data_IF_409932867497
#
_entry.id   IF_409932867497
#
_cell.length_a   1.000
_cell.length_b   1.000
_cell.length_c   1.000
_cell.angle_alpha   90.00
_cell.angle_beta   90.00
_cell.angle_gamma   90.00
#
_symmetry.space_group_name_H-M   'P 1'
#
loop_
_entity.id
_entity.type
_entity.pdbx_description
1 polymer ?
#
# COMPACT_ATOMS: atom_id res chain seq x y z
N UNK A 1 12.53 -1.35 -23.34
CA UNK A 1 12.88 -2.35 -21.41
C UNK A 1 12.36 -1.49 -20.36
N UNK A 2 11.59 -1.96 -19.16
CA UNK A 2 11.80 -1.12 -18.11
C UNK A 2 12.88 -1.85 -17.53
N UNK A 3 13.98 -0.41 -17.46
CA UNK A 3 14.68 -0.24 -16.63
C UNK A 3 14.38 -0.61 -15.25
N UNK A 4 14.64 -1.52 -14.26
CA UNK A 4 14.10 -2.28 -12.99
C UNK A 4 15.32 -1.74 -12.10
N UNK A 5 16.03 -0.96 -12.67
CA UNK A 5 16.86 -0.14 -11.34
C UNK A 5 16.39 -0.01 -10.07
N UNK A 6 14.85 -0.37 -9.96
CA UNK A 6 14.65 0.16 -8.50
C UNK A 6 13.98 -0.90 -7.85
N UNK A 7 13.91 -1.22 -6.38
CA UNK A 7 13.33 -2.69 -5.96
C UNK A 7 11.85 -2.24 -5.89
N UNK A 8 10.88 -3.14 -6.42
CA UNK A 8 9.55 -2.44 -6.94
C UNK A 8 9.08 -3.15 -5.99
N UNK A 9 9.05 -4.37 -5.27
CA UNK A 9 8.45 -4.87 -3.59
C UNK A 9 8.03 -4.06 -2.84
N UNK A 10 6.87 -4.71 -2.66
CA UNK A 10 6.14 -3.79 -1.45
C UNK A 10 5.79 -4.80 -0.75
N UNK A 11 5.68 -4.65 0.86
CA UNK A 11 5.24 -5.22 1.84
C UNK A 11 4.26 -4.20 2.66
N UNK A 12 3.12 -5.49 3.49
CA UNK A 12 1.88 -5.38 4.15
C UNK A 12 2.33 -5.79 5.86
N UNK A 13 3.04 -4.70 6.42
CA UNK A 13 3.16 -5.07 7.90
C UNK A 13 2.09 -5.20 8.42
N UNK A 14 0.51 -5.16 8.41
CA UNK A 14 -0.13 -5.54 9.45
C UNK A 14 -1.03 -6.30 8.45
N UNK A 15 -0.94 -7.48 8.87
CA UNK A 15 -1.58 -8.73 8.22
C UNK A 15 -3.04 -8.76 8.26
N UNK A 16 -3.80 -8.09 8.65
CA UNK A 16 -5.61 -7.33 8.34
C UNK A 16 -5.67 -6.87 7.30
N UNK A 17 -4.64 -6.28 6.52
CA UNK A 17 -4.66 -5.73 5.74
C UNK A 17 -4.63 -6.72 4.23
N UNK A 18 -5.30 -6.46 2.95
CA UNK A 18 -5.28 -7.91 2.10
C UNK A 18 -5.09 -6.95 0.78
N UNK A 19 -4.93 -7.12 -0.10
CA UNK A 19 -4.25 -6.89 -0.93
C UNK A 19 -4.93 -7.64 -3.10
N UNK A 20 -5.55 -6.76 -3.22
CA UNK A 20 -6.70 -7.15 -4.58
C UNK A 20 -6.28 -6.59 -5.72
N UNK A 21 -7.20 -6.50 -6.88
CA UNK A 21 -6.81 -6.12 -7.96
C UNK A 21 -8.59 -5.64 -8.34
N UNK A 22 -8.65 -4.44 -8.70
CA UNK A 22 -9.81 -3.65 -8.78
C UNK A 22 -10.29 -4.56 -10.20
N UNK A 23 -11.17 -5.86 -10.45
CA UNK A 23 -11.47 -6.16 -11.67
C UNK A 23 -12.91 -5.32 -12.25
N UNK A 24 -13.83 -5.01 -11.46
CA UNK A 24 -14.91 -4.22 -12.01
C UNK A 24 -14.82 -2.83 -12.49
N UNK A 25 -15.58 -2.38 -13.61
CA UNK A 25 -15.75 -1.36 -14.08
C UNK A 25 -16.77 -0.40 -12.97
N UNK A 26 -17.24 -0.64 -12.38
CA UNK A 26 -18.05 -0.11 -11.15
C UNK A 26 -17.08 1.29 -10.38
N UNK A 27 -17.01 2.23 -10.44
CA UNK A 27 -16.90 3.30 -9.85
C UNK A 27 -16.70 2.58 -8.41
N UNK A 28 -15.64 2.61 -7.74
CA UNK A 28 -15.34 2.24 -6.07
C UNK A 28 -14.20 3.29 -6.14
N UNK A 29 -14.17 4.21 -4.68
CA UNK A 29 -13.08 5.41 -4.35
C UNK A 29 -12.27 4.79 -3.44
N UNK A 30 -11.33 5.33 -3.31
CA UNK A 30 -10.22 5.17 -1.93
C UNK A 30 -10.74 5.71 -0.49
N UNK A 31 -10.88 5.08 0.94
CA UNK A 31 -11.28 5.69 1.64
C UNK A 31 -10.42 7.22 2.99
N UNK A 32 -9.26 7.34 1.77
CA UNK A 32 -8.45 8.09 2.06
C UNK A 32 -8.36 9.42 1.40
N UNK A 33 -8.13 10.87 1.67
CA UNK A 33 -7.55 11.94 0.80
C UNK A 33 -6.19 11.97 1.62
N UNK A 34 -5.77 12.62 0.49
CA UNK A 34 -4.48 13.32 0.78
C UNK A 34 -4.54 14.73 1.64
N UNK A 35 -3.56 14.95 2.72
CA UNK A 35 -3.94 16.78 2.95
C UNK A 35 -3.97 17.42 2.00
N UNK A 36 -5.02 18.56 2.11
CA UNK A 36 -5.10 19.76 0.42
C UNK A 36 -6.26 18.88 -0.53
N UNK A 37 -6.32 18.04 -0.27
CA UNK A 37 -7.46 17.06 -1.38
C UNK A 37 -8.62 17.46 -0.95
N UNK A 38 -9.65 17.78 -1.76
CA UNK A 38 -11.30 17.75 -1.21
C UNK A 38 -12.09 16.43 -2.08
N UNK A 39 -10.76 15.63 -2.75
CA UNK A 39 -12.25 14.51 -3.06
C UNK A 39 -11.33 13.25 -2.84
N UNK A 40 -11.84 12.12 -2.97
CA UNK A 40 -11.31 10.98 -2.54
C UNK A 40 -11.11 10.11 -4.13
N UNK A 41 -9.62 9.41 -4.20
CA UNK A 41 -8.93 9.29 -5.59
C UNK A 41 -9.71 7.96 -6.00
N UNK A 42 -10.69 8.13 -7.42
CA UNK A 42 -11.12 6.89 -8.08
C UNK A 42 -10.21 5.69 -8.24
N UNK A 43 -10.47 4.38 -7.88
CA UNK A 43 -9.86 3.04 -7.89
C UNK A 43 -10.00 2.63 -9.76
N UNK A 44 -9.43 2.63 -10.11
CA UNK A 44 -9.46 2.10 -11.85
C UNK A 44 -9.36 1.01 -11.97
N UNK A 45 -9.89 -0.06 -13.00
CA UNK A 45 -9.79 -0.84 -13.34
C UNK A 45 -8.60 -1.08 -13.70
N UNK A 46 -7.94 -2.82 -13.04
CA UNK A 46 -6.69 -3.35 -13.09
C UNK A 46 -5.93 -2.64 -11.96
N UNK A 47 -6.13 -1.81 -11.15
CA UNK A 47 -5.29 -1.51 -10.22
C UNK A 47 -5.07 -2.20 -9.21
N UNK A 48 -4.03 -2.44 -8.46
CA UNK A 48 -3.51 -2.56 -7.42
C UNK A 48 -4.39 -2.02 -6.29
N UNK A 49 -5.43 -1.88 -5.26
CA UNK A 49 -5.13 -2.14 -4.26
C UNK A 49 -5.53 -2.09 -3.16
N UNK A 50 -5.14 -1.63 -1.80
CA UNK A 50 -5.31 -2.80 -0.25
C UNK A 50 -6.35 -2.40 0.09
N UNK A 51 -7.47 -3.27 0.99
CA UNK A 51 -8.12 -3.16 1.43
C UNK A 51 -8.37 -3.79 3.19
N UNK A 52 -9.05 -3.50 4.07
CA UNK A 52 -9.39 -4.02 5.31
C UNK A 52 -11.44 -4.00 5.61
N UNK A 53 -11.61 -5.32 5.50
CA UNK A 53 -13.47 -5.21 5.48
C UNK A 53 -13.93 -4.14 4.16
N UNK A 54 -14.49 -2.97 4.35
CA UNK A 54 -14.66 -1.98 3.18
C UNK A 54 -14.05 -0.94 3.38
N UNK A 55 -12.46 -0.88 3.82
CA UNK A 55 -12.07 0.57 3.72
C UNK A 55 -11.18 0.26 2.66
N UNK A 56 -10.92 1.34 1.52
CA UNK A 56 -9.88 0.63 0.20
C UNK A 56 -9.16 1.64 0.61
N UNK A 57 -8.18 1.32 -0.06
CA UNK A 57 -7.37 2.41 -0.50
C UNK A 57 -5.98 2.10 -2.08
N UNK A 58 -5.73 3.44 -2.49
CA UNK A 58 -5.25 2.99 -3.55
C UNK A 58 -3.30 3.15 -3.28
N UNK A 59 -2.64 2.58 -3.57
CA UNK A 59 -0.96 2.14 -3.24
C UNK A 59 -0.35 3.55 -2.91
N UNK A 60 -1.27 4.52 -3.25
CA UNK A 60 -0.23 5.86 -2.97
C UNK A 60 -0.48 6.18 -1.59
N UNK A 61 -1.88 6.19 -1.57
CA UNK A 61 -1.92 6.63 0.03
C UNK A 61 -1.76 5.43 1.03
N UNK A 62 -1.85 4.07 0.73
CA UNK A 62 -1.47 3.52 1.60
C UNK A 62 -0.07 3.03 1.67
N UNK A 63 0.62 3.60 0.86
CA UNK A 63 2.14 3.84 1.21
C UNK A 63 2.77 4.61 2.31
N UNK A 64 1.77 6.62 1.94
CA UNK A 64 1.63 7.51 2.49
C UNK A 64 1.41 7.03 3.77
N UNK A 65 0.37 6.12 4.08
CA UNK A 65 -0.16 5.83 5.60
C UNK A 65 0.46 4.92 6.26
N UNK A 66 2.03 4.25 5.59
CA UNK A 66 2.80 2.82 6.37
C UNK A 66 2.01 1.92 5.98
N UNK A 67 0.64 1.85 5.50
CA UNK A 67 0.30 0.79 5.35
C UNK A 67 0.77 -0.09 4.20
N UNK A 68 1.79 0.24 3.28
CA UNK A 68 2.97 -0.44 2.38
C UNK A 68 3.64 -0.15 2.88
N UNK A 69 4.98 -0.51 2.42
CA UNK A 69 6.02 0.03 2.79
C UNK A 69 7.38 -0.78 1.74
N UNK A 70 7.85 -0.36 0.95
CA UNK A 70 9.03 -0.75 0.43
C UNK A 70 10.44 -1.57 0.86
N UNK A 71 10.20 -1.40 2.50
CA UNK A 71 11.63 -2.02 3.23
C UNK A 71 11.90 -3.16 3.07
N UNK A 72 12.36 -4.52 2.55
CA UNK A 72 12.23 -5.55 2.80
C UNK A 72 12.64 -6.14 4.28
N UNK A 73 13.05 -5.75 5.02
CA UNK A 73 13.44 -5.29 6.89
C UNK A 73 12.67 -5.39 7.79
N UNK A 74 11.11 -4.73 7.09
CA UNK A 74 9.99 -4.03 8.26
C UNK A 74 9.96 -5.36 9.33
N UNK A 75 10.00 -6.36 8.87
CA UNK A 75 9.90 -7.12 9.84
C UNK A 75 10.67 -7.40 11.28
N UNK A 76 12.07 -6.93 11.17
CA UNK A 76 13.54 -7.00 12.04
C UNK A 76 13.20 -5.85 13.24
N UNK A 77 12.42 -4.36 12.26
CA UNK A 77 12.29 -3.34 12.61
C UNK A 77 10.81 -3.72 14.15
N UNK A 78 10.05 -4.34 13.56
CA UNK A 78 9.10 -4.75 14.48
C UNK A 78 9.13 -4.86 16.17
N UNK A 79 10.24 -5.69 16.78
CA UNK A 79 10.39 -6.43 17.54
C UNK A 79 11.33 -5.78 18.49
N UNK A 80 11.89 -4.77 18.25
CA UNK A 80 12.33 -3.49 19.41
C UNK A 80 13.98 -4.63 19.29
N UNK A 81 14.46 -5.73 18.82
CA UNK A 81 15.94 -6.46 18.63
C UNK A 81 16.15 -5.37 17.60
N UNK A 82 16.86 -4.62 17.94
CA UNK A 82 18.35 -4.16 17.82
C UNK A 82 19.27 -5.44 17.35
N UNK A 83 19.44 -5.71 15.73
CA UNK A 83 19.91 -6.80 15.48
C UNK A 83 22.05 -5.82 15.42
N UNK A 84 22.52 -5.86 16.36
CA UNK A 84 24.12 -5.35 15.87
C UNK A 84 24.07 -5.53 14.40
N UNK A 85 24.77 -4.41 14.39
CA UNK A 85 25.78 -3.78 12.83
C UNK A 85 26.79 -5.52 13.46
N UNK A 86 27.37 -5.99 12.29
CA UNK A 86 28.83 -7.05 12.75
C UNK A 86 29.58 -6.18 12.02
#
# INVERSE_FOLDING_TARGET
>A
MVDIDRDLRLYVPDTRWQVDIKRSGDKEYCSVKTPNEDYFHLLMQGEIYIHRGIEKCCLNCATRLGITTDERLFWQKRDGLTIPEK
#
